data_IF_679894695806
#
_entry.id   IF_679894695806
#
_cell.length_a   1.000
_cell.length_b   1.000
_cell.length_c   1.000
_cell.angle_alpha   90.00
_cell.angle_beta   90.00
_cell.angle_gamma   90.00
#
_symmetry.space_group_name_H-M   'P 1'
#
loop_
_entity.id
_entity.type
_entity.pdbx_description
1 polymer ?
#
# COMPACT_ATOMS: atom_id res chain seq x y z
N UNK A 1 12.68 -25.32 -30.53
CA UNK A 1 11.48 -25.40 -29.16
C UNK A 1 11.81 -25.71 -28.34
N UNK A 2 13.16 -26.41 -27.94
CA UNK A 2 13.01 -26.00 -26.59
C UNK A 2 13.57 -24.87 -25.54
N UNK A 3 14.30 -23.86 -26.54
CA UNK A 3 14.83 -22.46 -26.13
C UNK A 3 12.96 -21.76 -25.60
N UNK A 4 12.22 -22.00 -26.22
CA UNK A 4 10.77 -21.39 -25.96
C UNK A 4 10.01 -21.75 -24.53
N UNK A 5 10.22 -22.83 -24.75
CA UNK A 5 9.98 -23.78 -23.31
C UNK A 5 10.95 -23.29 -22.12
N UNK A 6 12.05 -22.71 -22.25
CA UNK A 6 12.75 -22.52 -21.19
C UNK A 6 12.58 -21.13 -20.45
N UNK A 7 13.04 -20.38 -21.90
CA UNK A 7 12.38 -18.83 -21.92
C UNK A 7 10.93 -18.71 -21.23
N UNK A 8 10.13 -19.55 -21.38
CA UNK A 8 8.75 -18.92 -20.99
C UNK A 8 8.86 -19.25 -19.25
N UNK A 9 9.54 -20.86 -18.90
CA UNK A 9 9.56 -21.13 -17.77
C UNK A 9 10.06 -20.22 -16.35
N UNK A 10 11.31 -19.31 -17.42
CA UNK A 10 12.21 -18.79 -16.66
C UNK A 10 11.69 -17.20 -16.60
N UNK A 11 10.45 -16.69 -17.60
CA UNK A 11 9.58 -15.77 -17.31
C UNK A 11 8.44 -15.89 -16.27
N UNK A 12 7.99 -17.35 -16.43
CA UNK A 12 7.20 -17.30 -14.74
C UNK A 12 7.80 -17.74 -13.48
N UNK A 13 8.28 -18.25 -13.38
CA UNK A 13 9.72 -18.40 -12.23
C UNK A 13 9.86 -17.01 -12.10
N UNK A 14 10.13 -16.18 -12.62
CA UNK A 14 10.75 -14.33 -12.09
C UNK A 14 9.45 -13.65 -11.87
N UNK A 15 8.32 -13.81 -12.46
CA UNK A 15 6.95 -13.42 -12.22
C UNK A 15 6.60 -13.76 -11.00
N UNK A 16 6.48 -15.18 -10.32
CA UNK A 16 6.44 -15.78 -9.17
C UNK A 16 7.42 -15.06 -7.91
N UNK A 17 8.41 -15.07 -8.26
CA UNK A 17 9.86 -14.67 -7.00
C UNK A 17 9.93 -13.35 -6.74
N UNK A 18 9.08 -12.30 -7.80
CA UNK A 18 8.89 -11.24 -8.05
C UNK A 18 7.62 -10.56 -7.23
N UNK A 19 6.63 -11.18 -7.67
CA UNK A 19 4.87 -11.45 -6.66
C UNK A 19 5.36 -11.72 -5.46
N UNK A 20 5.91 -12.78 -4.95
CA UNK A 20 6.52 -13.22 -3.77
C UNK A 20 7.02 -12.40 -2.86
N UNK A 21 8.06 -11.68 -3.53
CA UNK A 21 9.13 -10.45 -2.76
C UNK A 21 7.85 -9.00 -2.75
N UNK A 22 7.05 -8.92 -3.70
CA UNK A 22 5.91 -7.93 -3.14
C UNK A 22 4.56 -8.08 -1.82
N UNK A 23 4.76 -9.13 -1.93
CA UNK A 23 3.56 -9.62 -1.19
C UNK A 23 4.54 -9.52 0.13
N UNK A 24 5.40 -10.00 0.36
CA UNK A 24 6.14 -9.93 1.72
C UNK A 24 6.56 -8.81 2.32
N UNK A 25 6.87 -7.54 0.95
CA UNK A 25 7.17 -6.31 1.19
C UNK A 25 5.83 -5.92 2.14
N UNK A 26 4.82 -5.95 1.39
CA UNK A 26 3.52 -5.27 1.63
C UNK A 26 3.06 -5.71 3.35
N UNK A 27 3.66 -7.23 3.56
CA UNK A 27 2.84 -7.89 4.94
C UNK A 27 3.87 -7.00 6.07
N UNK A 28 4.99 -6.82 5.73
CA UNK A 28 5.72 -6.16 6.80
C UNK A 28 5.71 -4.85 6.62
N UNK A 29 5.35 -3.89 6.06
CA UNK A 29 5.36 -2.48 5.58
C UNK A 29 3.42 -2.21 6.16
N UNK A 30 3.09 -3.19 6.21
CA UNK A 30 1.55 -3.17 6.80
C UNK A 30 1.25 -3.28 8.49
N UNK A 31 2.57 -4.19 8.78
CA UNK A 31 2.75 -4.38 10.62
C UNK A 31 3.58 -3.37 11.10
N UNK A 32 4.19 -2.59 10.14
CA UNK A 32 5.20 -1.45 11.17
C UNK A 32 3.97 -0.46 11.10
N UNK A 33 3.27 -0.24 10.19
CA UNK A 33 2.42 1.09 10.03
C UNK A 33 1.63 1.08 10.86
N UNK A 34 0.71 -0.11 11.34
CA UNK A 34 0.01 -0.48 12.26
C UNK A 34 0.65 -0.40 13.82
N UNK A 35 1.77 -1.02 13.93
CA UNK A 35 2.60 -0.54 15.33
C UNK A 35 2.62 0.89 15.50
N UNK A 36 3.32 1.79 14.78
CA UNK A 36 3.30 3.90 14.61
C UNK A 36 2.31 4.05 14.73
N UNK A 37 0.87 3.49 14.25
CA UNK A 37 -0.21 4.52 14.38
C UNK A 37 -0.83 3.92 15.79
N UNK A 38 -0.60 2.44 16.43
CA UNK A 38 -1.11 2.22 17.53
C UNK A 38 -0.18 3.28 18.55
N UNK A 39 0.39 3.49 18.95
CA UNK A 39 1.76 4.03 19.32
C UNK A 39 1.39 5.72 18.88
N UNK A 40 0.29 6.12 18.16
CA UNK A 40 0.13 7.29 17.70
C UNK A 40 1.43 8.11 17.11
N UNK A 41 2.19 7.81 16.82
CA UNK A 41 3.78 7.93 16.30
C UNK A 41 3.17 8.28 14.71
N UNK A 42 2.01 9.25 14.03
CA UNK A 42 1.21 9.26 12.71
C UNK A 42 2.34 9.58 11.68
N UNK A 43 3.15 10.73 12.38
CA UNK A 43 4.11 11.53 11.38
C UNK A 43 5.00 10.79 11.32
N UNK A 44 5.70 9.47 11.42
CA UNK A 44 6.71 8.26 11.09
C UNK A 44 5.78 7.20 10.30
N UNK A 45 4.51 6.80 10.85
CA UNK A 45 4.22 6.22 9.97
C UNK A 45 3.26 6.83 8.40
N UNK A 46 3.35 7.44 8.39
CA UNK A 46 3.60 8.39 7.50
C UNK A 46 5.43 8.52 7.00
N UNK A 47 6.00 8.95 7.04
CA UNK A 47 7.28 8.91 6.64
C UNK A 47 7.49 7.53 6.12
N UNK A 48 7.43 6.26 6.78
CA UNK A 48 7.55 4.90 6.66
C UNK A 48 6.33 4.74 5.32
N UNK A 49 5.51 4.97 5.09
CA UNK A 49 4.42 5.04 3.84
C UNK A 49 5.26 5.51 3.11
N UNK A 50 5.80 6.67 2.30
CA UNK A 50 6.22 7.43 1.46
C UNK A 50 7.51 6.77 1.26
N UNK A 51 8.57 6.54 2.23
CA UNK A 51 9.73 5.88 1.93
C UNK A 51 9.27 4.05 1.00
N UNK A 52 8.34 3.90 1.31
CA UNK A 52 8.38 2.48 0.40
C UNK A 52 7.19 2.87 -0.83
N UNK A 53 6.46 3.96 -1.31
CA UNK A 53 5.92 4.23 -2.15
C UNK A 53 7.01 4.84 -2.84
N UNK A 54 7.97 5.55 -2.73
CA UNK A 54 9.66 5.54 -3.68
C UNK A 54 9.99 4.29 -4.22
N UNK A 55 9.49 3.50 -3.37
CA UNK A 55 10.67 2.12 -3.74
C UNK A 55 9.37 1.36 -5.04
N UNK A 56 8.27 1.53 -4.79
CA UNK A 56 7.42 0.91 -5.32
C UNK A 56 6.15 1.26 -5.39
N UNK A 57 5.66 0.98 -7.14
CA UNK A 57 3.82 1.46 -7.10
C UNK A 57 2.94 0.97 -6.07
N UNK A 58 2.51 2.50 -5.43
CA UNK A 58 1.53 2.27 -5.01
C UNK A 58 0.43 1.11 -5.20
N UNK A 59 -0.06 1.42 -6.21
CA UNK A 59 -0.88 0.40 -7.05
C UNK A 59 -0.96 -1.18 -6.16
N UNK A 60 0.29 -1.62 -6.03
CA UNK A 60 0.42 -3.17 -5.43
C UNK A 60 0.39 -2.95 -4.22
N UNK A 61 -0.38 -1.96 -3.38
CA UNK A 61 -0.45 -1.71 -1.91
C UNK A 61 -1.35 -2.22 -1.26
N UNK A 62 -1.86 -3.38 -0.44
CA UNK A 62 -3.08 -3.95 0.02
C UNK A 62 -4.13 -2.45 0.53
N UNK A 63 -5.27 -2.33 0.47
CA UNK A 63 -6.43 -1.87 1.05
C UNK A 63 -5.83 -1.12 2.05
N UNK A 64 -5.65 -2.54 2.84
CA UNK A 64 -5.09 -1.96 4.64
C UNK A 64 -4.26 -1.21 4.76
N UNK A 65 -3.30 -1.60 4.52
CA UNK A 65 -2.04 -0.17 4.26
C UNK A 65 -2.52 1.41 3.70
N UNK A 66 -3.43 1.48 2.49
CA UNK A 66 -4.02 2.65 2.50
C UNK A 66 -4.63 3.11 3.57
N UNK A 67 -5.89 2.47 4.30
CA UNK A 67 -6.85 2.44 5.60
C UNK A 67 -5.97 3.24 6.33
N UNK A 68 -5.11 2.59 7.00
CA UNK A 68 -3.70 3.13 7.97
C UNK A 68 -2.97 4.44 7.83
N UNK A 69 -2.96 4.38 6.40
CA UNK A 69 -2.19 5.70 5.66
C UNK A 69 -3.20 7.18 5.88
N UNK A 70 -4.73 6.33 5.79
CA UNK A 70 -5.25 7.69 5.82
C UNK A 70 -5.69 8.11 7.18
N UNK A 71 -5.93 6.96 7.90
CA UNK A 71 -6.12 7.41 9.32
C UNK A 71 -5.01 8.04 9.77
N UNK A 72 -4.04 8.34 9.45
CA UNK A 72 -2.75 8.61 10.35
C UNK A 72 -2.37 10.22 9.62
N UNK A 73 -3.35 10.26 8.06
CA UNK A 73 -3.15 11.40 7.47
C UNK A 73 -4.65 12.40 9.03
N UNK A 74 -5.59 11.87 8.87
CA UNK A 74 -6.65 12.34 9.28
C UNK A 74 -6.30 12.92 11.36
N UNK A 75 -5.33 11.64 11.65
CA UNK A 75 -4.69 12.17 13.17
C UNK A 75 -3.99 13.16 13.19
N UNK A 76 -3.04 13.79 12.30
CA UNK A 76 -2.99 14.98 12.06
C UNK A 76 -3.06 16.41 11.46
N UNK A 77 -4.52 15.57 10.65
CA UNK A 77 -5.60 16.92 10.34
C UNK A 77 -4.64 17.39 8.63
N UNK A 78 -3.73 16.48 8.30
CA UNK A 78 -3.30 16.39 7.12
C UNK A 78 -4.00 15.89 5.76
N UNK A 79 -5.23 16.59 5.70
CA UNK A 79 -6.55 16.55 4.85
C UNK A 79 -6.26 17.02 3.45
N UNK A 80 -4.65 17.34 2.74
CA UNK A 80 -4.04 17.57 1.70
C UNK A 80 -3.68 16.31 0.95
N UNK A 81 -2.44 15.84 2.19
CA UNK A 81 -2.21 14.47 1.24
C UNK A 81 -3.48 13.57 1.67
N UNK A 82 -4.21 13.36 2.20
CA UNK A 82 -5.08 12.19 2.59
C UNK A 82 -5.96 11.97 1.10
N UNK A 83 -6.47 13.57 0.84
CA UNK A 83 -7.09 13.93 -0.59
C UNK A 83 -6.38 13.18 -1.79
N UNK A 84 -4.91 13.45 -1.33
CA UNK A 84 -4.04 13.07 -2.83
C UNK A 84 -3.95 11.46 -2.84
N UNK A 85 -3.80 10.52 -1.27
CA UNK A 85 -4.10 9.30 -1.67
C UNK A 85 -4.75 8.60 -1.52
N UNK A 86 -5.94 9.49 -1.52
CA UNK A 86 -7.52 8.80 -2.11
C UNK A 86 -7.70 8.69 -3.69
N UNK A 87 -7.51 10.16 -4.42
CA UNK A 87 -7.08 10.22 -5.32
C UNK A 87 -6.57 9.18 -6.39
N UNK A 88 -5.36 8.63 -5.85
CA UNK A 88 -4.60 7.80 -6.24
C UNK A 88 -4.51 6.30 -6.16
N UNK A 89 -5.98 5.85 -5.31
CA UNK A 89 -6.51 4.86 -5.31
C UNK A 89 -7.94 5.06 -5.68
N UNK A 90 -8.85 6.03 -5.98
CA UNK A 90 -10.20 6.18 -6.48
C UNK A 90 -10.77 4.92 -7.26
N UNK A 91 -10.02 4.82 -8.01
CA UNK A 91 -10.10 3.42 -9.07
C UNK A 91 -10.55 2.11 -8.48
N UNK A 92 -9.67 1.74 -7.48
CA UNK A 92 -9.44 0.63 -6.85
C UNK A 92 -10.34 0.48 -5.56
N UNK A 93 -10.70 1.83 -5.17
CA UNK A 93 -12.27 1.51 -4.23
C UNK A 93 -13.51 2.06 -4.55
N UNK A 94 -13.80 1.80 -5.94
CA UNK A 94 -15.20 1.68 -6.38
C UNK A 94 -16.02 -0.16 -5.39
N UNK A 95 -14.91 -0.95 -4.77
CA UNK A 95 -15.54 -2.28 -4.71
C UNK A 95 -15.30 -2.25 -3.12
N UNK A 96 -13.76 -1.71 -2.24
CA UNK A 96 -13.66 -2.11 -0.74
C UNK A 96 -14.98 -1.43 0.09
N UNK A 97 -15.44 -2.26 0.48
CA UNK A 97 -16.01 -1.81 1.79
C UNK A 97 -15.41 -1.05 2.96
N UNK A 98 -14.16 -1.63 3.28
CA UNK A 98 -13.60 -1.09 4.16
C UNK A 98 -12.42 0.37 4.30
N UNK A 99 -12.45 1.04 3.14
CA UNK A 99 -12.05 2.10 2.65
C UNK A 99 -12.64 3.33 2.74
N UNK A 100 -14.38 3.01 2.59
CA UNK A 100 -15.26 4.01 2.77
C UNK A 100 -15.15 4.42 4.32
N UNK A 101 -15.58 4.00 5.20
CA UNK A 101 -15.53 4.50 6.76
C UNK A 101 -14.16 5.19 6.73
N UNK A 102 -12.98 5.18 6.27
CA UNK A 102 -11.95 5.50 6.74
C UNK A 102 -11.47 7.16 5.68
N UNK A 103 -12.60 7.31 4.42
CA UNK A 103 -12.75 7.98 4.14
C UNK A 103 -13.94 9.75 4.74
N UNK A 104 -14.45 8.26 5.61
CA UNK A 104 -15.46 9.47 5.99
C UNK A 104 -14.68 10.01 7.38
N UNK A 105 -13.72 9.69 7.98
CA UNK A 105 -13.02 9.52 9.07
C UNK A 105 -12.13 11.05 8.60
N UNK A 106 -11.86 11.02 7.27
CA UNK A 106 -10.63 11.90 6.40
C UNK A 106 -11.22 13.07 6.27
N UNK A 107 -12.72 13.25 5.77
CA UNK A 107 -13.30 14.70 5.00
C UNK A 107 -14.07 15.30 6.11
#
# INVERSE_FOLDING_TARGET
MLNKLVNNCLSFVIFIAKRSAIIRSNADLGGQIKLLNDKKEFKKSLELFDKYKEKNNIEKYSNWIIIRALKACTEIGDLKRGSNIHNLISSRLKYDPYVLPSLIHLY
#
